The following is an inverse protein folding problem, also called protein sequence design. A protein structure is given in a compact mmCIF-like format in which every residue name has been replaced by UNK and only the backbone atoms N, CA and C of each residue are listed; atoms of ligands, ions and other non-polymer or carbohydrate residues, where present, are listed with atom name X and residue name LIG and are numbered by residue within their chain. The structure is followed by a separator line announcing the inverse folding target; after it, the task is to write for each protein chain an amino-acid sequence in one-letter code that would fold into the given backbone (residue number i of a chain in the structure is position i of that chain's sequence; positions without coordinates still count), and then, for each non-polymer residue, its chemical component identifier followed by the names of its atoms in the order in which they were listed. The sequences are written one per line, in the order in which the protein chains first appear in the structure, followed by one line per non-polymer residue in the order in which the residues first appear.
data_IF_957523507153
#
_entry.id   IF_957523507153
#
_cell.length_a   1.000
_cell.length_b   1.000
_cell.length_c   1.000
_cell.angle_alpha   90.00
_cell.angle_beta   90.00
_cell.angle_gamma   90.00
#
_symmetry.space_group_name_H-M   'P 1'
#
loop_
_entity.id
_entity.type
_entity.pdbx_description
1 polymer ?
#
# COMPACT_ATOMS: atom_id res chain seq x y z
N UNK A 1 -12.62 2.70 29.71
CA UNK A 1 -13.49 3.47 28.30
C UNK A 1 -12.56 4.59 27.96
N UNK A 2 -12.58 5.63 29.09
CA UNK A 2 -11.05 6.88 28.53
C UNK A 2 -10.40 6.85 27.26
N UNK A 3 -9.18 6.31 27.66
CA UNK A 3 -8.15 5.68 26.57
C UNK A 3 -8.67 5.09 25.24
N UNK A 4 -9.40 4.51 25.12
CA UNK A 4 -10.37 4.44 23.32
C UNK A 4 -11.08 5.15 23.07
N UNK A 5 -11.41 5.91 23.61
CA UNK A 5 -11.79 7.71 22.89
C UNK A 5 -10.90 8.51 22.73
N UNK A 6 -10.36 8.25 23.57
CA UNK A 6 -8.82 9.64 23.44
C UNK A 6 -8.27 9.20 21.97
N UNK A 7 -8.48 7.60 22.05
CA UNK A 7 -7.24 6.85 20.67
C UNK A 7 -7.98 7.71 19.33
N UNK A 8 -9.10 7.23 19.92
CA UNK A 8 -10.35 7.98 18.59
C UNK A 8 -10.52 9.35 18.13
N UNK A 9 -10.18 10.19 19.18
CA UNK A 9 -10.45 11.44 18.44
C UNK A 9 -8.74 11.81 18.06
N UNK A 10 -8.09 10.96 18.68
CA UNK A 10 -6.74 11.43 17.71
C UNK A 10 -6.72 10.57 16.37
N UNK A 11 -7.12 9.83 16.24
CA UNK A 11 -7.39 9.39 14.68
C UNK A 11 -8.12 10.36 13.99
N UNK A 12 -9.25 10.54 14.59
CA UNK A 12 -10.31 11.52 13.77
C UNK A 12 -9.58 12.65 13.25
N UNK A 13 -8.55 13.67 14.47
CA UNK A 13 -7.71 14.54 14.11
C UNK A 13 -6.90 14.79 13.51
N UNK A 14 -6.47 13.46 13.50
CA UNK A 14 -5.32 13.05 12.31
C UNK A 14 -5.57 12.39 10.62
N UNK A 15 -6.58 12.18 10.47
CA UNK A 15 -6.84 12.44 9.63
C UNK A 15 -7.66 13.21 8.57
N UNK A 16 -8.30 14.25 9.26
CA UNK A 16 -8.99 15.32 9.17
C UNK A 16 -7.45 16.35 8.71
N UNK A 17 -6.33 16.00 9.71
CA UNK A 17 -5.21 17.17 9.16
C UNK A 17 -4.31 16.75 7.43
N UNK A 18 -4.69 15.29 7.28
CA UNK A 18 -4.04 14.51 6.44
C UNK A 18 -4.57 14.64 4.97
N UNK A 19 -6.17 14.59 5.16
CA UNK A 19 -7.24 14.82 3.85
C UNK A 19 -6.36 15.53 2.25
N UNK A 20 -6.74 15.05 1.42
CA UNK A 20 -7.19 14.04 1.10
C UNK A 20 -6.53 12.85 1.34
N UNK A 21 -5.45 12.69 2.05
CA UNK A 21 -4.45 11.40 1.71
C UNK A 21 -4.88 10.49 2.88
N UNK A 22 -4.61 8.92 2.47
CA UNK A 22 -5.19 8.66 3.28
C UNK A 22 -4.15 8.14 4.80
N UNK A 23 -4.24 7.88 5.99
CA UNK A 23 -3.72 7.76 7.22
C UNK A 23 -2.43 7.21 7.01
N UNK A 24 -2.59 5.77 6.43
CA UNK A 24 -1.43 4.39 6.46
C UNK A 24 -0.95 4.67 5.15
N UNK A 25 0.39 4.00 4.93
CA UNK A 25 1.26 3.82 3.92
C UNK A 25 1.21 2.40 3.36
N UNK A 26 1.30 2.46 1.91
CA UNK A 26 1.41 0.94 1.58
C UNK A 26 2.56 0.26 1.97
N UNK A 27 2.31 -0.69 2.67
CA UNK A 27 3.37 -1.63 3.15
C UNK A 27 3.40 -3.03 2.00
N UNK A 28 5.09 -3.73 1.83
CA UNK A 28 4.69 -4.99 1.31
C UNK A 28 4.37 -6.30 2.35
N UNK A 29 4.07 -7.32 1.07
CA UNK A 29 3.75 -8.66 1.60
C UNK A 29 4.73 -9.17 2.16
N UNK A 30 5.14 -9.90 3.28
CA UNK A 30 5.89 -10.53 3.51
C UNK A 30 6.08 -11.70 4.63
N UNK A 31 6.37 -12.61 3.68
CA UNK A 31 6.73 -14.01 4.90
C UNK A 31 6.98 -13.56 6.22
N UNK A 32 6.47 -14.73 6.89
CA UNK A 32 6.99 -14.65 8.81
C UNK A 32 8.23 -15.36 8.50
N UNK A 33 9.24 -15.83 9.65
CA UNK A 33 10.61 -16.11 9.61
C UNK A 33 10.65 -17.43 9.86
N UNK A 34 9.97 -17.63 11.35
CA UNK A 34 10.44 -18.89 11.94
C UNK A 34 9.14 -20.15 10.81
N UNK A 35 9.92 -21.54 11.25
CA UNK A 35 8.83 -23.00 10.69
C UNK A 35 7.41 -22.67 11.09
N UNK A 36 7.28 -22.53 12.42
CA UNK A 36 5.21 -22.34 12.75
C UNK A 36 4.45 -21.38 12.08
N UNK A 37 5.79 -20.06 11.64
CA UNK A 37 4.79 -19.41 10.98
C UNK A 37 5.17 -18.75 9.58
N UNK A 38 5.76 -19.50 8.41
CA UNK A 38 6.09 -19.38 7.84
C UNK A 38 4.78 -19.59 6.37
N UNK A 39 4.01 -20.08 6.65
CA UNK A 39 3.10 -20.26 6.09
C UNK A 39 2.02 -19.21 5.80
N UNK A 40 2.44 -18.39 7.18
CA UNK A 40 1.22 -16.98 7.22
C UNK A 40 2.07 -15.82 6.52
N UNK A 41 1.71 -14.89 5.79
CA UNK A 41 1.76 -13.89 5.64
C UNK A 41 1.48 -12.75 6.19
N UNK A 42 2.47 -11.22 6.14
CA UNK A 42 2.03 -10.60 7.44
C UNK A 42 2.13 -9.05 6.62
N UNK A 43 2.10 -7.72 6.86
CA UNK A 43 2.40 -6.48 6.34
C UNK A 43 3.87 -6.16 7.35
N UNK A 44 4.81 -6.05 6.13
CA UNK A 44 6.50 -5.99 5.91
C UNK A 44 6.21 -4.40 6.67
N UNK A 45 7.99 -4.23 7.19
CA UNK A 45 8.08 -2.73 7.62
C UNK A 45 8.12 -1.89 6.04
N UNK A 46 8.69 -2.12 4.83
CA UNK A 46 8.69 -1.12 3.67
C UNK A 46 9.31 -2.11 3.18
N UNK A 47 9.24 -1.33 1.64
CA UNK A 47 9.24 -1.90 0.41
C UNK A 47 11.48 -2.12 0.06
N UNK A 48 11.47 -3.19 -0.68
CA UNK A 48 12.84 -2.89 -0.37
C UNK A 48 13.73 -2.08 -1.83
N UNK A 49 15.01 -2.08 -2.03
CA UNK A 49 15.42 -0.92 -2.58
C UNK A 49 15.33 -1.76 -4.24
N UNK A 50 15.34 -3.55 -4.31
CA UNK A 50 15.27 -3.70 -5.21
C UNK A 50 13.92 -3.44 -5.95
N UNK A 51 12.74 -4.16 -5.39
CA UNK A 51 11.20 -3.83 -5.52
C UNK A 51 11.19 -2.69 -6.48
N UNK A 52 11.59 -1.36 -5.39
CA UNK A 52 11.47 0.07 -5.85
C UNK A 52 11.83 0.00 -7.39
N UNK A 53 13.64 -0.58 -7.86
CA UNK A 53 13.59 -0.21 -8.82
C UNK A 53 13.07 -1.36 -10.07
N UNK A 54 12.53 -2.20 -9.64
CA UNK A 54 12.03 -3.13 -10.56
C UNK A 54 11.39 -2.09 -10.97
N UNK A 55 9.95 -1.78 -10.02
CA UNK A 55 8.73 -1.47 -10.28
C UNK A 55 9.00 0.53 -10.62
N UNK A 56 9.82 0.81 -10.77
CA UNK A 56 10.23 2.17 -11.60
C UNK A 56 9.98 3.10 -10.62
N UNK A 57 10.34 3.21 -9.60
CA UNK A 57 9.76 3.97 -8.21
C UNK A 57 11.37 4.60 -7.69
N UNK A 58 11.97 5.76 -8.00
CA UNK A 58 12.89 6.14 -6.93
C UNK A 58 12.56 5.93 -5.65
N UNK A 59 13.73 6.07 -4.42
CA UNK A 59 13.67 6.03 -3.45
C UNK A 59 13.19 7.38 -2.66
N UNK A 60 13.79 8.33 -3.19
CA UNK A 60 13.47 9.21 -2.50
C UNK A 60 11.74 9.91 -2.86
N UNK A 61 11.55 9.67 -4.14
CA UNK A 61 9.95 9.84 -4.43
C UNK A 61 8.47 8.97 -3.59
N UNK A 62 9.63 7.46 -3.53
CA UNK A 62 8.33 6.77 -2.67
C UNK A 62 7.83 7.44 -1.30
N UNK A 63 8.53 7.67 -0.40
CA UNK A 63 7.96 8.31 1.10
C UNK A 63 6.66 9.42 1.05
N UNK A 64 7.09 10.24 -0.31
CA UNK A 64 6.39 11.30 -0.29
C UNK A 64 4.76 11.33 -1.02
N UNK A 65 4.98 10.16 -1.73
CA UNK A 65 3.89 9.39 -2.69
C UNK A 65 2.93 8.19 -1.64
N UNK A 66 3.64 8.27 -0.73
CA UNK A 66 3.00 7.15 0.75
C UNK A 66 3.11 5.42 0.59
N UNK A 67 4.81 5.69 -0.10
CA UNK A 67 4.83 4.23 -0.12
C UNK A 67 6.15 4.22 1.14
N UNK A 68 6.54 3.00 1.64
CA UNK A 68 6.93 2.75 2.72
C UNK A 68 8.14 2.15 2.71
N UNK A 69 9.89 2.52 2.99
CA UNK A 69 11.09 1.82 2.62
C UNK A 69 11.17 1.14 3.44
N UNK A 70 11.88 0.36 3.15
CA UNK A 70 12.95 -0.27 4.13
C UNK A 70 14.37 -1.02 3.42
N UNK A 71 15.29 -0.18 3.49
CA UNK A 71 16.94 -0.33 2.57
C UNK A 71 17.50 -1.51 3.48
N UNK A 72 16.97 -2.12 4.13
CA UNK A 72 17.78 -3.11 5.54
C UNK A 72 17.34 -4.51 4.46
N UNK A 73 16.10 -4.34 3.91
CA UNK A 73 15.39 -5.57 3.95
C UNK A 73 16.16 -6.19 1.86
N UNK A 74 16.76 -7.68 2.34
CA UNK A 74 17.10 -8.12 1.08
C UNK A 74 15.96 -9.21 0.65
N UNK A 75 16.10 -9.24 -0.95
CA UNK A 75 15.16 -10.15 -1.39
C UNK A 75 16.01 -11.40 -1.88
N UNK A 76 15.72 -13.19 -1.60
CA UNK A 76 16.19 -13.74 -1.87
C UNK A 76 15.46 -14.68 -2.87
N UNK A 77 13.98 -14.57 -2.75
CA UNK A 77 13.38 -15.78 -3.51
C UNK A 77 12.52 -14.64 -4.34
N UNK A 78 12.39 -14.97 -5.98
CA UNK A 78 11.98 -14.38 -7.15
C UNK A 78 10.71 -14.02 -7.05
N UNK A 79 9.52 -14.76 -6.47
CA UNK A 79 8.42 -14.94 -6.17
C UNK A 79 7.79 -13.85 -5.37
N UNK A 80 8.24 -13.46 -4.30
CA UNK A 80 8.21 -12.33 -3.50
C UNK A 80 8.90 -10.98 -3.65
N UNK A 81 9.52 -11.04 -5.11
CA UNK A 81 10.04 -9.58 -5.22
C UNK A 81 8.47 -9.66 -6.35
N UNK A 82 8.53 -10.66 -7.41
CA UNK A 82 7.59 -10.37 -8.17
C UNK A 82 6.24 -9.84 -7.72
N UNK A 83 5.51 -10.77 -6.70
CA UNK A 83 4.53 -10.54 -5.98
C UNK A 83 4.34 -8.77 -5.60
N UNK A 84 5.72 -8.21 -4.97
CA UNK A 84 5.44 -7.03 -4.04
C UNK A 84 5.72 -5.98 -5.68
N UNK A 85 6.39 -5.86 -6.56
CA UNK A 85 6.67 -5.22 -7.75
C UNK A 85 5.30 -5.28 -8.33
N UNK A 86 4.79 -6.37 -8.16
CA UNK A 86 3.30 -6.36 -8.90
C UNK A 86 1.96 -5.13 -8.09
N UNK A 87 1.89 -5.11 -7.02
CA UNK A 87 1.38 -4.57 -5.72
C UNK A 87 1.88 -3.31 -5.94
N UNK A 88 3.26 -2.66 -5.94
CA UNK A 88 3.60 -1.55 -6.28
C UNK A 88 2.89 -1.02 -7.61
N UNK A 89 3.17 -1.66 -8.67
CA UNK A 89 2.44 -1.19 -9.74
C UNK A 89 1.01 -0.95 -9.70
N UNK A 90 0.36 -2.00 -8.85
CA UNK A 90 -1.32 -1.25 -8.84
C UNK A 90 -1.55 -0.29 -8.31
N UNK A 91 -0.80 -0.28 -6.65
CA UNK A 91 -0.36 1.19 -6.06
C UNK A 91 -0.78 2.09 -7.25
N UNK A 92 0.68 2.49 -8.00
CA UNK A 92 0.71 3.33 -9.07
C UNK A 92 -0.37 3.58 -9.77
N UNK A 93 -0.75 2.78 -10.35
CA UNK A 93 -1.99 2.65 -11.12
C UNK A 93 -3.50 3.38 -10.05
N UNK A 94 -3.58 3.24 -9.09
CA UNK A 94 -4.85 3.80 -8.09
C UNK A 94 -4.20 5.42 -7.50
N UNK A 95 -3.08 5.59 -7.85
CA UNK A 95 -2.56 6.93 -6.94
C UNK A 95 -2.80 8.16 -7.85
N UNK A 96 -4.22 8.62 -6.94
CA UNK A 96 -4.23 10.02 -7.29
C UNK A 96 -3.30 11.21 -7.25
N UNK A 97 -2.30 11.37 -7.57
CA UNK A 97 -1.12 12.42 -7.50
C UNK A 97 -1.47 13.92 -7.56
N UNK A 98 -1.79 14.78 -6.34
CA UNK A 98 -2.00 16.23 -6.32
C UNK A 98 -1.36 17.18 -6.82
N UNK A 99 -1.73 18.21 -7.80
CA UNK A 99 -0.58 18.88 -8.15
C UNK A 99 -0.11 20.22 -6.78
N UNK A 100 1.06 20.36 -6.62
CA UNK A 100 1.54 21.25 -5.85
C UNK A 100 0.96 22.88 -5.96
N UNK A 101 0.81 23.12 -7.92
CA UNK A 101 0.11 24.21 -7.91
C UNK A 101 -0.78 23.67 -9.10
N UNK A 102 -2.18 24.16 -8.58
CA UNK A 102 -3.60 24.02 -9.64
C UNK A 102 -3.62 24.58 -10.85
N UNK A 103 -2.57 25.70 -11.30
CA UNK A 103 -2.36 26.66 -12.45
C UNK A 103 -1.85 25.90 -13.44
N UNK A 104 -0.27 24.91 -12.70
CA UNK A 104 0.59 24.55 -13.40
C UNK A 104 1.04 23.29 -12.89
N UNK A 105 0.04 21.84 -13.72
CA UNK A 105 0.08 20.97 -12.94
C UNK A 105 1.54 20.50 -13.80
N UNK A 106 2.33 19.63 -13.24
CA UNK A 106 3.42 18.54 -13.43
C UNK A 106 3.29 17.18 -14.71
N UNK A 107 3.77 16.49 -15.29
CA UNK A 107 3.68 15.48 -15.62
C UNK A 107 3.77 14.50 -14.35
N UNK A 108 2.92 13.64 -14.58
CA UNK A 108 2.08 12.05 -13.49
C UNK A 108 1.09 12.67 -12.31
N UNK A 109 1.10 14.36 -12.27
CA UNK A 109 -0.03 14.79 -11.64
C UNK A 109 -1.15 15.09 -12.30
N UNK A 110 -2.50 14.95 -11.57
CA UNK A 110 -3.79 14.57 -11.72
C UNK A 110 -4.51 15.67 -12.65
N UNK A 111 -6.22 15.61 -12.84
CA UNK A 111 -5.87 16.93 -13.65
C UNK A 111 -7.25 17.30 -12.51
N UNK A 112 -7.54 18.85 -13.08
CA UNK A 112 -8.47 19.32 -12.28
C UNK A 112 -9.61 18.60 -12.17
N UNK A 113 -10.00 17.85 -13.17
CA UNK A 113 -11.27 17.11 -12.71
C UNK A 113 -11.13 15.78 -11.64
N UNK A 114 -10.31 15.19 -12.07
CA UNK A 114 -9.61 14.01 -10.98
C UNK A 114 -9.38 14.43 -9.80
N UNK A 115 -8.54 15.33 -9.72
CA UNK A 115 -8.55 15.79 -8.25
C UNK A 115 -9.98 16.61 -7.09
N UNK A 116 -11.14 17.14 -7.82
CA UNK A 116 -12.00 17.12 -7.74
C UNK A 116 -13.13 15.72 -7.49
N UNK A 117 -13.36 15.15 -7.82
CA UNK A 117 -13.48 13.77 -7.62
C UNK A 117 -12.79 12.94 -6.33
N UNK A 118 -11.73 13.21 -6.54
CA UNK A 118 -10.75 12.38 -5.71
C UNK A 118 -11.23 13.40 -4.20
N UNK A 119 -11.20 14.65 -4.00
CA UNK A 119 -11.65 15.56 -3.00
C UNK A 119 -13.07 14.58 -2.19
N UNK A 120 -14.02 14.68 -3.05
CA UNK A 120 -15.25 14.07 -2.82
C UNK A 120 -15.24 12.48 -2.65
N UNK A 121 -14.57 11.51 -3.39
CA UNK A 121 -14.96 10.58 -3.02
C UNK A 121 -14.06 9.85 -2.00
N UNK A 122 -12.93 10.94 -1.48
CA UNK A 122 -12.07 10.25 -0.25
C UNK A 122 -11.13 9.19 -1.04
N UNK A 123 -11.07 8.31 0.00
CA UNK A 123 -10.36 7.23 0.04
C UNK A 123 -11.10 6.14 0.53
N UNK A 124 -12.30 5.44 0.21
CA UNK A 124 -13.79 4.83 0.21
C UNK A 124 -13.82 4.00 -0.49
N UNK A 125 -13.49 2.49 -0.16
CA UNK A 125 -13.51 1.43 -0.99
C UNK A 125 -12.48 1.36 -1.67
N UNK A 126 -10.87 2.43 -1.62
CA UNK A 126 -9.78 2.26 -2.61
C UNK A 126 -8.41 2.02 -1.75
N UNK A 127 -8.20 2.14 -0.98
CA UNK A 127 -7.40 1.35 0.66
C UNK A 127 -7.99 -0.09 0.98
N UNK A 128 -7.45 -0.90 0.30
CA UNK A 128 -7.59 -2.44 0.44
C UNK A 128 -6.88 -2.48 2.19
N UNK A 129 -7.81 -3.64 3.11
CA UNK A 129 -7.28 -3.80 4.03
C UNK A 129 -6.10 -4.84 3.97
N UNK A 130 -4.80 -4.72 4.31
CA UNK A 130 -3.85 -5.81 4.04
C UNK A 130 -4.55 -7.27 4.00
N UNK A 131 -5.19 -7.68 5.13
CA UNK A 131 -5.81 -8.32 5.57
C UNK A 131 -6.19 -9.80 4.32
N UNK A 132 -7.05 -8.83 3.08
CA UNK A 132 -7.27 -9.74 1.90
C UNK A 132 -6.37 -10.15 1.26
N UNK A 133 -4.90 -9.69 1.31
CA UNK A 133 -3.82 -10.31 -0.05
C UNK A 133 -3.53 -11.15 0.89
N UNK A 134 -3.38 -11.69 2.02
CA UNK A 134 -3.12 -13.06 2.74
C UNK A 134 -4.28 -14.21 2.48
N UNK A 135 -4.56 -15.00 1.33
CA UNK A 135 -4.97 -15.77 0.87
C UNK A 135 -4.73 -16.71 2.38
N UNK A 136 -4.90 -17.54 3.07
CA UNK A 136 -5.05 -18.93 3.11
C UNK A 136 -6.33 -19.60 2.57
N UNK A 137 -6.75 -19.48 1.41
CA UNK A 137 -7.97 -20.49 1.38
C UNK A 137 -7.42 -21.96 1.53
N UNK A 138 -7.74 -22.77 2.58
CA UNK A 138 -7.61 -24.52 2.24
C UNK A 138 -8.80 -24.97 1.61
N UNK A 139 -9.03 -24.34 0.41
CA UNK A 139 -10.50 -24.97 -0.31
C UNK A 139 -9.35 -26.02 -0.89
N UNK A 140 -9.76 -27.39 -0.21
CA UNK A 140 -9.58 -28.88 -0.91
C UNK A 140 -10.67 -29.03 -1.80
N UNK A 141 -9.92 -28.60 -3.37
CA UNK A 141 -10.84 -29.00 -4.09
C UNK A 141 -10.49 -30.35 -4.77
N UNK A 142 -11.58 -31.40 -4.40
CA UNK A 142 -11.10 -32.88 -4.50
C UNK A 142 -11.57 -32.87 -5.75
N UNK A 143 -10.75 -33.12 -7.05
CA UNK A 143 -11.13 -33.56 -8.50
C UNK A 143 -11.53 -35.23 -8.40
N UNK A 144 -12.98 -35.86 -8.62
CA UNK A 144 -13.02 -37.10 -9.34
C UNK A 144 -12.41 -37.54 -10.23
N UNK A 145 -11.68 -38.01 -10.07
CA UNK A 145 -10.60 -39.11 -11.34
C UNK A 145 -11.54 -39.68 -12.31
N UNK A 146 -11.74 -39.18 -13.51
CA UNK A 146 -12.18 -39.74 -14.64
C UNK A 146 -12.19 -41.25 -14.76
#
# INVERSE_FOLDING_TARGET
PGKKKARRSHRTDKAAKLAPRPVDRLRPVVRCPTIKYNRRVRAGRGFSLAELKEAGVPRKLAPTIGISVDPRRQNLSEESLKANVQRLKEYKQRLVLFPRKTKSPKAGEASAEETKKARESGHEGKVVNSNNFFPISNEVKIQEGK
#
